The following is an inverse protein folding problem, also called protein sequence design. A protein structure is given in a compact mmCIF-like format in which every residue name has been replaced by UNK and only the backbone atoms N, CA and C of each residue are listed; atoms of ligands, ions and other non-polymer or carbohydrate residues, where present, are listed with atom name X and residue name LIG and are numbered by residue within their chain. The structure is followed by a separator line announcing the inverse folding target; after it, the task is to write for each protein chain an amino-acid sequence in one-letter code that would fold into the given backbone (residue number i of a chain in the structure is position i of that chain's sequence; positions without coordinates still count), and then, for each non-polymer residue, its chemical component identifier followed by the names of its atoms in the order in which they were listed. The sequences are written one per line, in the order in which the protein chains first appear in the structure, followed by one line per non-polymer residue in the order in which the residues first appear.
data_IF_198555810304
#
_entry.id   IF_198555810304
#
_cell.length_a   1.000
_cell.length_b   1.000
_cell.length_c   1.000
_cell.angle_alpha   90.00
_cell.angle_beta   90.00
_cell.angle_gamma   90.00
#
_symmetry.space_group_name_H-M   'P 1'
#
loop_
_entity.id
_entity.type
_entity.pdbx_description
1 polymer ?
#
# COMPACT_ATOMS: atom_id res chain seq x y z
N UNK A 1 -13.41 -9.59 0.91
CA UNK A 1 -11.95 -9.71 1.64
C UNK A 1 -11.98 -8.57 2.91
N UNK A 2 -11.33 -8.49 3.74
CA UNK A 2 -11.80 -7.98 5.01
C UNK A 2 -11.19 -6.43 4.83
N UNK A 3 -12.51 -5.40 5.03
CA UNK A 3 -12.16 -4.18 5.07
C UNK A 3 -11.17 -3.52 6.50
N UNK A 4 -10.00 -2.70 6.08
CA UNK A 4 -10.29 -2.00 7.13
C UNK A 4 -9.31 -0.59 6.78
N UNK A 5 -9.06 -0.19 7.50
CA UNK A 5 -8.74 1.55 7.46
C UNK A 5 -7.38 1.80 6.95
N UNK A 6 -7.18 2.32 6.26
CA UNK A 6 -5.67 3.10 6.08
C UNK A 6 -4.58 3.27 7.46
N UNK A 7 -5.53 3.73 8.99
CA UNK A 7 -4.44 3.83 9.49
C UNK A 7 -4.46 2.73 10.74
N UNK A 8 -5.51 1.20 10.63
CA UNK A 8 -5.15 0.36 11.31
C UNK A 8 -4.91 -0.96 10.70
N UNK A 9 -4.39 -1.20 9.47
CA UNK A 9 -3.76 -2.16 8.96
C UNK A 9 -2.96 -3.32 9.90
N UNK A 10 -1.83 -2.34 10.39
CA UNK A 10 -1.17 -2.94 10.55
C UNK A 10 -1.78 -4.18 11.68
N UNK A 11 -3.31 -3.86 12.77
CA UNK A 11 -3.76 -4.95 13.50
C UNK A 11 -3.70 -6.31 12.55
N UNK A 12 -3.73 -6.21 11.00
CA UNK A 12 -4.49 -7.46 10.56
C UNK A 12 -3.35 -8.23 9.68
N UNK A 13 -1.95 -7.45 9.65
CA UNK A 13 -1.07 -7.98 8.72
C UNK A 13 -0.11 -9.09 9.91
N UNK A 14 0.65 -10.22 9.54
CA UNK A 14 1.46 -10.72 10.02
C UNK A 14 2.70 -10.01 10.46
N UNK A 15 2.78 -10.14 12.06
CA UNK A 15 4.45 -9.15 12.28
C UNK A 15 5.83 -9.61 11.56
N UNK A 16 6.27 -10.23 10.84
CA UNK A 16 6.96 -10.70 10.15
C UNK A 16 7.20 -10.28 8.53
N UNK A 17 5.84 -9.77 8.07
CA UNK A 17 5.42 -9.15 6.57
C UNK A 17 5.31 -7.70 6.90
N UNK A 18 4.96 -6.94 8.11
CA UNK A 18 5.01 -5.87 8.74
C UNK A 18 6.01 -5.10 8.49
N UNK A 19 6.63 -6.11 9.67
CA UNK A 19 8.41 -5.88 9.71
C UNK A 19 9.34 -5.31 8.68
N UNK A 20 8.98 -6.12 7.25
CA UNK A 20 9.57 -6.09 5.94
C UNK A 20 8.84 -5.08 5.39
N UNK A 21 7.72 -4.85 5.34
CA UNK A 21 6.94 -3.68 4.60
C UNK A 21 7.19 -2.41 5.03
N UNK A 22 7.35 -2.46 6.46
CA UNK A 22 7.98 -0.89 7.08
C UNK A 22 8.97 -0.72 6.63
N UNK A 23 10.02 -1.73 6.38
CA UNK A 23 11.24 -1.98 6.18
C UNK A 23 11.86 -0.79 4.30
N UNK A 24 10.77 -1.57 3.59
CA UNK A 24 10.32 -1.13 2.11
C UNK A 24 10.45 0.54 2.06
N UNK A 25 9.32 0.84 2.85
CA UNK A 25 8.55 2.06 2.58
C UNK A 25 9.95 2.65 3.36
N UNK A 26 10.72 2.74 4.46
CA UNK A 26 11.68 3.62 5.01
C UNK A 26 12.56 3.61 4.30
N UNK A 27 13.11 2.46 3.16
CA UNK A 27 14.46 2.87 2.07
C UNK A 27 13.75 3.23 1.28
N UNK A 28 12.38 3.59 1.00
CA UNK A 28 11.58 4.69 -0.35
C UNK A 28 11.66 3.43 -1.63
N UNK A 29 11.13 2.37 -1.05
CA UNK A 29 11.18 1.68 -2.56
C UNK A 29 9.85 1.50 -2.91
N UNK A 30 9.01 2.35 -2.72
CA UNK A 30 7.62 2.52 -3.89
C UNK A 30 8.30 4.10 -4.34
N UNK A 31 7.96 3.85 -5.56
CA UNK A 31 8.23 4.50 -6.78
C UNK A 31 7.13 4.56 -7.95
N UNK A 32 7.10 5.85 -8.62
CA UNK A 32 6.01 5.98 -9.75
C UNK A 32 4.67 5.62 -9.40
N UNK A 33 4.48 6.68 -7.99
CA UNK A 33 2.83 6.50 -7.28
C UNK A 33 2.08 7.42 -8.28
N UNK A 34 0.87 6.64 -8.60
CA UNK A 34 0.01 7.38 -9.65
C UNK A 34 -1.57 6.62 -9.48
N UNK A 35 -2.31 8.04 -8.93
CA UNK A 35 -3.67 7.69 -9.31
C UNK A 35 -4.23 7.62 -10.55
N UNK A 36 -5.03 6.59 -10.69
CA UNK A 36 -5.28 6.48 -12.32
C UNK A 36 -7.08 6.40 -12.24
N UNK A 37 -7.37 6.34 -11.49
CA UNK A 37 -8.72 6.60 -11.08
C UNK A 37 -9.18 6.84 -10.20
N UNK A 38 -10.38 7.77 -9.73
CA UNK A 38 -10.11 8.00 -7.95
C UNK A 38 -10.85 7.14 -7.55
N UNK A 39 -9.78 6.80 -6.50
CA UNK A 39 -9.29 6.00 -5.15
C UNK A 39 -8.47 4.74 -5.63
N UNK A 40 -8.40 4.44 -7.21
CA UNK A 40 -6.93 3.54 -7.59
C UNK A 40 -5.82 4.42 -7.66
N UNK A 41 -4.89 3.39 -6.55
CA UNK A 41 -3.89 4.05 -6.76
C UNK A 41 -2.49 2.71 -7.45
N UNK A 42 -2.01 3.17 -7.99
CA UNK A 42 -0.88 2.19 -8.37
C UNK A 42 0.49 2.75 -8.36
N UNK A 43 1.81 1.48 -8.14
CA UNK A 43 2.83 2.23 -7.89
C UNK A 43 3.95 0.68 -8.29
N UNK A 44 5.00 1.09 -8.19
CA UNK A 44 6.07 0.64 -8.69
C UNK A 44 7.29 -0.50 -7.29
N UNK A 45 7.22 -1.13 -6.72
CA UNK A 45 7.80 -1.58 -5.74
C UNK A 45 9.18 -2.23 -5.81
N UNK A 46 10.08 -1.62 -5.69
CA UNK A 46 11.41 -2.02 -5.82
C UNK A 46 11.88 -2.72 -4.79
N UNK A 47 12.64 -4.21 -5.21
CA UNK A 47 12.66 -5.24 -4.63
C UNK A 47 14.32 -5.56 -4.74
N UNK A 48 14.01 -7.21 -4.42
CA UNK A 48 15.23 -8.06 -5.09
C UNK A 48 15.54 -8.69 -6.37
N UNK A 49 13.90 -8.40 -7.08
CA UNK A 49 14.02 -8.55 -8.39
C UNK A 49 14.89 -7.39 -9.40
N UNK A 50 15.63 -7.90 -10.61
CA UNK A 50 15.62 -6.80 -11.25
C UNK A 50 14.52 -5.70 -12.20
N UNK A 51 13.58 -6.28 -12.18
CA UNK A 51 12.17 -5.64 -12.54
C UNK A 51 11.47 -5.40 -11.42
N UNK A 52 10.46 -4.18 -11.12
CA UNK A 52 9.94 -3.62 -10.04
C UNK A 52 8.51 -4.69 -9.87
N UNK A 53 7.99 -4.75 -8.56
CA UNK A 53 6.65 -5.78 -8.45
C UNK A 53 5.38 -4.26 -8.83
N UNK A 54 4.55 -4.71 -9.49
CA UNK A 54 3.25 -3.85 -9.79
C UNK A 54 2.75 -3.82 -8.59
N UNK A 55 2.22 -2.75 -7.63
CA UNK A 55 1.46 -2.62 -6.35
C UNK A 55 0.16 -1.56 -6.85
N UNK A 56 -1.32 -2.34 -6.40
CA UNK A 56 -2.24 -1.69 -6.70
C UNK A 56 -3.06 -1.71 -5.10
N UNK A 57 -3.98 -0.48 -4.97
CA UNK A 57 -4.64 -0.37 -3.49
C UNK A 57 -5.61 0.57 -4.01
N UNK A 58 -7.04 0.44 -4.07
CA UNK A 58 -8.54 0.60 -4.20
C UNK A 58 -8.65 1.59 -2.68
N UNK A 59 -8.48 2.43 -2.75
CA UNK A 59 -9.28 3.21 -2.01
C UNK A 59 -10.67 3.48 -2.18
N UNK A 60 -11.57 3.70 -0.67
CA UNK A 60 -13.50 3.79 -0.90
C UNK A 60 -13.55 5.57 -1.27
N UNK A 61 -14.01 5.71 -3.14
CA UNK A 61 -13.88 7.44 -3.38
C UNK A 61 -14.68 8.37 -2.76
N UNK A 62 -15.55 7.54 -1.31
CA UNK A 62 -16.42 8.78 -0.51
C UNK A 62 -15.58 9.01 0.93
N UNK A 63 -14.53 8.19 1.34
CA UNK A 63 -14.20 7.69 2.59
C UNK A 63 -12.59 7.25 2.37
N UNK A 64 -11.57 7.49 1.98
CA UNK A 64 -10.19 8.01 1.43
C UNK A 64 -9.21 6.95 2.37
N UNK A 65 -9.98 7.09 3.65
CA UNK A 65 -9.32 6.39 4.99
C UNK A 65 -9.43 4.56 4.73
N UNK A 66 -10.68 4.09 3.92
CA UNK A 66 -10.58 3.00 3.65
C UNK A 66 -10.79 2.41 2.69
N UNK A 67 -9.89 1.23 3.10
CA UNK A 67 -8.96 0.00 2.27
C UNK A 67 -10.04 -0.54 1.31
N UNK A 68 -10.47 -0.80 0.27
CA UNK A 68 -11.54 -1.80 -0.37
C UNK A 68 -10.60 -3.00 -1.46
N UNK A 69 -9.49 -3.06 -1.88
CA UNK A 69 -8.86 -3.86 -2.39
C UNK A 69 -7.12 -3.26 -2.71
N UNK A 70 -6.70 -4.42 -2.90
CA UNK A 70 -5.28 -4.68 -3.10
C UNK A 70 -4.77 -5.66 -3.54
N UNK A 71 -3.75 -5.57 -4.86
CA UNK A 71 -3.38 -6.90 -5.33
C UNK A 71 -1.52 -6.47 -5.40
N UNK A 72 -0.69 -7.15 -6.09
CA UNK A 72 0.66 -7.44 -6.32
C UNK A 72 1.26 -7.80 -7.10
N UNK A 73 1.77 -8.16 -7.89
CA UNK A 73 2.18 -8.79 -9.36
C UNK A 73 3.44 -9.99 -8.69
N UNK A 74 3.54 -9.70 -7.15
CA UNK A 74 5.14 -10.81 -6.84
C UNK A 74 3.81 -11.98 -6.39
N UNK A 75 5.43 -13.24 -6.08
CA UNK A 75 4.79 -14.51 -5.83
C UNK A 75 3.92 -14.72 -4.55
N UNK A 76 4.07 -13.98 -3.86
CA UNK A 76 3.57 -14.41 -2.31
C UNK A 76 1.98 -14.27 -2.59
N UNK A 77 1.41 -15.64 -1.89
CA UNK A 77 0.31 -15.88 -2.10
C UNK A 77 -0.82 -15.90 -0.74
N UNK A 78 -0.14 -16.04 -0.05
CA UNK A 78 -0.65 -15.83 1.40
C UNK A 78 -1.29 -14.81 1.73
N UNK A 79 -1.86 -14.00 1.27
CA UNK A 79 -2.44 -12.41 1.58
C UNK A 79 -1.45 -11.52 0.82
N UNK A 80 -1.59 -10.18 2.39
CA UNK A 80 -1.34 -9.40 2.05
C UNK A 80 0.54 -9.19 1.96
N UNK A 81 1.27 -8.26 1.09
CA UNK A 81 2.90 -8.93 0.82
C UNK A 81 3.52 -7.78 1.28
N UNK A 82 4.82 -7.96 1.47
CA UNK A 82 5.25 -6.61 2.30
C UNK A 82 5.49 -5.54 1.43
N UNK A 83 5.15 -5.69 0.08
CA UNK A 83 4.97 -4.34 -0.90
C UNK A 83 3.59 -3.65 -0.67
N UNK A 84 2.95 -4.24 -0.84
CA UNK A 84 1.57 -3.66 -0.44
C UNK A 84 1.29 -2.98 0.82
N UNK A 85 2.26 -3.95 1.73
CA UNK A 85 2.02 -3.29 3.12
C UNK A 85 3.06 -1.87 3.24
N UNK A 86 4.41 -1.85 2.20
CA UNK A 86 5.03 -0.97 2.23
C UNK A 86 4.00 0.64 1.01
N UNK A 87 3.22 0.08 0.53
CA UNK A 87 2.30 1.04 -0.29
C UNK A 87 1.49 1.47 0.39
N UNK A 88 1.32 0.79 1.24
CA UNK A 88 -0.08 1.31 2.29
C UNK A 88 0.32 2.60 3.66
N UNK A 89 1.93 2.53 3.56
CA UNK A 89 2.64 3.42 4.37
C UNK A 89 2.84 4.76 3.56
N UNK A 90 3.20 4.80 2.41
CA UNK A 90 2.96 5.94 1.52
C UNK A 90 1.65 6.17 1.23
N UNK A 91 0.87 5.70 1.12
CA UNK A 91 -0.57 6.12 0.93
C UNK A 91 -1.28 7.01 2.35
N UNK A 92 -0.99 6.06 3.55
CA UNK A 92 -1.36 6.97 4.48
C UNK A 92 -0.20 8.35 4.45
N UNK A 93 0.49 8.52 4.43
CA UNK A 93 1.32 9.96 4.49
C UNK A 93 0.43 10.67 3.41
N UNK A 94 -0.02 10.28 2.36
CA UNK A 94 -0.54 11.06 1.38
C UNK A 94 -2.10 11.55 2.06
N UNK A 95 -2.73 10.69 2.20
CA UNK A 95 -4.37 10.43 3.30
C UNK A 95 -3.98 11.58 4.19
N UNK A 96 -3.35 11.75 5.07
CA UNK A 96 -2.68 12.15 6.15
C UNK A 96 -2.57 14.08 5.41
N UNK A 97 -1.26 14.17 4.27
CA UNK A 97 -1.51 15.48 3.74
C UNK A 97 -2.80 15.83 3.23
N UNK A 98 -3.39 15.12 2.00
CA UNK A 98 -4.72 15.77 2.08
C UNK A 98 -5.83 15.87 3.49
N UNK A 99 -6.14 15.44 3.80
CA UNK A 99 -6.62 15.69 5.30
C UNK A 99 -6.31 16.89 6.37
N UNK A 100 -4.96 17.28 6.28
CA UNK A 100 -4.56 18.65 7.02
C UNK A 100 -4.55 19.71 6.25
N UNK A 101 -4.84 19.93 4.68
CA UNK A 101 -5.05 20.79 3.64
C UNK A 101 -6.95 20.80 3.64
N UNK A 102 -7.56 20.09 3.95
CA UNK A 102 -9.11 20.64 4.07
C UNK A 102 -9.55 21.54 5.28
#
# INVERSE_FOLDING_TARGET
MRHFSIFDFENYVPSHILQRGHAYYKERRIREMDEMEPGEWYADAHGTAPEPYEVFVRLDAADPTIVEEYDCSCAYDLGICKHVVAFLYELRELVEAMSDEA
#
